data_IF_556723829780
#
_entry.id   IF_556723829780
#
_cell.length_a   1.000
_cell.length_b   1.000
_cell.length_c   1.000
_cell.angle_alpha   90.00
_cell.angle_beta   90.00
_cell.angle_gamma   90.00
#
_symmetry.space_group_name_H-M   'P 1'
#
loop_
_entity.id
_entity.type
_entity.pdbx_description
1 polymer ?
#
# COMPACT_ATOMS: atom_id res chain seq x y z
N UNK A 1 33.09 -11.68 -34.23
CA UNK A 1 31.72 -11.06 -34.39
C UNK A 1 31.73 -8.95 -34.34
N UNK A 2 31.51 -8.55 -35.46
CA UNK A 2 31.48 -7.14 -35.43
C UNK A 2 30.42 -6.58 -35.08
N UNK A 3 30.48 -5.56 -34.46
CA UNK A 3 29.34 -4.07 -34.39
C UNK A 3 29.11 -3.74 -35.56
N UNK A 4 27.61 -3.51 -36.28
CA UNK A 4 27.54 -2.22 -36.83
C UNK A 4 27.57 -0.74 -36.27
N UNK A 5 28.59 0.30 -36.58
CA UNK A 5 28.34 1.58 -36.33
C UNK A 5 27.42 2.02 -37.23
N UNK A 6 26.53 3.10 -36.28
CA UNK A 6 25.65 3.73 -37.06
C UNK A 6 26.17 5.48 -36.99
N UNK A 7 25.53 5.55 -38.22
CA UNK A 7 26.35 7.47 -38.23
C UNK A 7 25.78 8.58 -37.96
N UNK A 8 26.20 9.62 -37.50
CA UNK A 8 26.08 10.98 -37.00
C UNK A 8 25.28 11.63 -38.47
N UNK A 9 24.26 12.58 -38.56
CA UNK A 9 23.61 13.14 -39.48
C UNK A 9 22.54 13.89 -38.53
N UNK A 10 21.79 15.12 -39.06
CA UNK A 10 22.53 16.44 -38.89
C UNK A 10 21.51 17.75 -38.83
N UNK A 11 22.19 18.52 -38.62
CA UNK A 11 21.77 19.70 -38.55
C UNK A 11 20.15 20.37 -39.05
N UNK A 12 19.26 21.04 -38.39
CA UNK A 12 18.32 21.46 -39.79
C UNK A 12 17.50 22.32 -38.72
N UNK A 13 17.63 23.39 -38.50
CA UNK A 13 16.40 24.69 -37.50
C UNK A 13 15.51 24.75 -39.36
N UNK A 14 14.17 25.27 -38.96
CA UNK A 14 14.06 27.00 -38.95
C UNK A 14 13.22 27.53 -37.85
N UNK A 15 13.40 28.61 -37.45
CA UNK A 15 12.67 29.73 -37.42
C UNK A 15 11.22 30.45 -38.04
N UNK A 16 10.43 30.79 -36.51
CA UNK A 16 9.48 32.37 -36.51
C UNK A 16 8.13 31.72 -36.04
N UNK A 17 7.50 32.93 -35.15
CA UNK A 17 7.63 34.24 -35.20
C UNK A 17 7.20 34.47 -33.64
N UNK A 18 7.17 35.17 -33.59
CA UNK A 18 7.33 36.58 -32.17
C UNK A 18 6.04 37.32 -33.05
N UNK A 19 4.57 36.77 -32.37
CA UNK A 19 2.90 38.21 -32.74
C UNK A 19 3.36 38.93 -31.34
N UNK A 20 3.92 39.74 -31.57
CA UNK A 20 3.45 41.51 -30.79
C UNK A 20 1.76 41.84 -31.23
N UNK A 21 1.41 41.57 -30.41
CA UNK A 21 -0.41 43.27 -30.80
C UNK A 21 -0.46 43.95 -29.39
N UNK A 22 -0.32 44.79 -28.86
CA UNK A 22 -0.64 45.98 -29.09
C UNK A 22 -2.06 46.21 -29.32
N UNK A 23 -2.66 47.37 -28.53
CA UNK A 23 -3.90 47.82 -27.93
C UNK A 23 -4.60 48.12 -26.67
N UNK A 24 -3.87 49.11 -26.06
CA UNK A 24 -4.22 50.82 -26.71
C UNK A 24 -5.71 50.70 -26.40
N UNK A 25 -6.35 51.58 -25.86
CA UNK A 25 -7.71 52.07 -25.77
C UNK A 25 -8.22 52.09 -24.88
N UNK A 26 -8.36 53.79 -24.79
CA UNK A 26 -9.69 55.05 -23.52
C UNK A 26 -9.54 54.08 -22.08
N UNK A 27 -9.42 55.02 -21.45
CA UNK A 27 -9.75 56.31 -21.01
C UNK A 27 -10.81 56.81 -20.74
N UNK A 28 -10.91 57.19 -19.24
CA UNK A 28 -12.14 57.88 -18.77
C UNK A 28 -11.69 58.30 -17.54
N UNK A 29 -11.54 59.88 -17.60
CA UNK A 29 -11.00 60.74 -16.07
C UNK A 29 -12.54 61.25 -15.60
N UNK A 30 -12.40 61.07 -13.87
CA UNK A 30 -13.96 61.92 -13.69
C UNK A 30 -13.61 61.64 -12.14
N UNK A 31 -12.57 62.14 -11.10
CA UNK A 31 -13.19 63.75 -10.97
C UNK A 31 -14.68 63.81 -10.82
N UNK A 32 -15.08 63.77 -9.23
CA UNK A 32 -15.01 64.84 -8.20
C UNK A 32 -15.50 63.99 -7.09
N UNK A 33 -15.55 64.77 -5.57
CA UNK A 33 -15.40 64.07 -4.18
C UNK A 33 -16.88 64.58 -3.15
N UNK A 34 -16.89 64.29 -2.20
CA UNK A 34 -16.81 65.13 -0.88
C UNK A 34 -18.57 64.46 -0.26
N UNK A 35 -18.41 64.24 0.83
CA UNK A 35 -19.26 64.53 1.96
C UNK A 35 -20.66 63.74 1.85
N UNK A 36 -20.67 63.07 3.11
CA UNK A 36 -21.71 63.87 4.49
C UNK A 36 -21.92 62.37 4.85
N UNK A 37 -21.81 62.07 6.36
CA UNK A 37 -22.15 61.57 7.45
C UNK A 37 -23.32 61.57 7.65
N UNK A 38 -23.94 60.68 8.08
CA UNK A 38 -25.17 61.31 9.36
C UNK A 38 -24.64 59.86 10.31
N UNK A 39 -23.99 60.12 11.06
CA UNK A 39 -24.72 59.58 12.47
C UNK A 39 -26.36 59.06 12.54
N UNK A 40 -26.16 58.00 13.24
CA UNK A 40 -27.69 57.33 13.52
C UNK A 40 -28.41 56.60 12.57
N UNK A 41 -28.68 54.82 13.04
CA UNK A 41 -29.49 53.93 12.94
C UNK A 41 -28.67 52.85 12.40
N UNK A 42 -28.93 51.70 13.01
CA UNK A 42 -29.25 51.09 14.21
C UNK A 42 -28.92 50.32 14.32
N UNK A 43 -29.61 49.04 15.52
CA UNK A 43 -28.55 47.80 16.46
C UNK A 43 -29.38 46.64 16.09
N UNK A 44 -29.63 46.41 14.41
CA UNK A 44 -30.47 45.42 13.57
C UNK A 44 -29.67 44.17 13.39
N UNK A 45 -28.31 44.12 13.61
CA UNK A 45 -27.46 43.06 13.29
C UNK A 45 -27.03 42.13 14.56
N UNK A 46 -28.08 42.35 15.82
CA UNK A 46 -27.35 41.78 17.03
C UNK A 46 -29.40 41.11 17.13
N UNK A 47 -30.14 41.49 16.70
CA UNK A 47 -31.45 40.89 16.54
C UNK A 47 -31.91 39.09 15.79
N UNK A 48 -30.94 39.09 14.64
CA UNK A 48 -30.67 38.48 13.80
C UNK A 48 -29.67 36.80 14.47
N UNK A 49 -28.69 37.60 15.46
CA UNK A 49 -27.81 36.11 16.43
C UNK A 49 -28.72 35.80 17.32
N UNK A 50 -29.71 36.69 17.85
CA UNK A 50 -31.10 35.54 18.83
C UNK A 50 -31.85 34.75 18.45
N UNK A 51 -32.50 35.05 17.09
CA UNK A 51 -33.19 33.97 16.34
C UNK A 51 -32.48 33.08 15.58
N UNK A 52 -31.22 32.69 15.79
CA UNK A 52 -30.35 31.56 15.49
C UNK A 52 -30.23 30.70 16.39
N UNK A 53 -31.04 30.84 17.83
CA UNK A 53 -31.51 29.69 18.79
C UNK A 53 -32.43 29.09 18.67
N UNK A 54 -32.27 27.62 18.55
CA UNK A 54 -34.08 26.78 17.76
C UNK A 54 -34.24 26.67 16.90
N UNK A 55 -33.04 26.40 15.83
CA UNK A 55 -33.58 25.06 14.81
C UNK A 55 -33.61 24.20 14.98
N UNK A 56 -35.28 23.78 15.25
CA UNK A 56 -35.56 22.40 15.89
C UNK A 56 -34.67 21.35 14.76
N UNK A 57 -34.51 20.57 16.59
CA UNK A 57 -33.79 19.45 16.13
C UNK A 57 -33.99 18.67 14.94
N UNK A 58 -33.20 18.51 13.68
CA UNK A 58 -34.02 17.43 12.73
C UNK A 58 -34.26 16.44 13.01
N UNK A 59 -34.85 15.95 12.41
CA UNK A 59 -35.65 14.34 12.78
C UNK A 59 -35.05 13.61 12.96
N UNK A 60 -34.65 12.91 13.71
CA UNK A 60 -34.08 11.84 14.29
C UNK A 60 -33.95 10.61 13.07
N UNK A 61 -34.24 10.55 12.23
CA UNK A 61 -34.73 9.02 11.03
C UNK A 61 -33.66 9.16 10.12
N UNK A 62 -33.26 10.84 9.62
CA UNK A 62 -32.15 10.56 8.65
C UNK A 62 -30.66 10.71 9.33
N UNK A 63 -30.60 10.77 10.39
CA UNK A 63 -29.39 10.46 10.59
C UNK A 63 -29.11 9.13 11.24
N UNK A 64 -29.91 8.38 11.80
CA UNK A 64 -29.97 7.23 11.90
C UNK A 64 -29.66 6.15 10.40
N UNK A 65 -30.23 6.76 9.40
CA UNK A 65 -29.98 6.33 8.34
C UNK A 65 -28.90 6.51 7.68
N UNK A 66 -28.46 7.26 7.75
CA UNK A 66 -26.62 8.10 7.34
C UNK A 66 -25.56 7.28 8.31
N UNK A 67 -25.78 7.53 9.58
CA UNK A 67 -25.26 6.34 10.01
C UNK A 67 -25.08 4.80 9.80
N UNK A 68 -25.94 4.40 9.38
CA UNK A 68 -26.03 3.14 8.94
C UNK A 68 -25.40 2.57 7.45
N UNK A 69 -25.45 3.46 7.15
CA UNK A 69 -25.03 3.59 5.68
C UNK A 69 -23.41 3.72 5.68
N UNK A 70 -22.78 5.04 6.57
CA UNK A 70 -21.43 4.89 7.15
C UNK A 70 -20.84 3.84 7.89
N UNK A 71 -21.50 3.39 8.58
CA UNK A 71 -21.17 2.27 9.19
C UNK A 71 -20.83 1.18 7.93
N UNK A 72 -21.98 0.57 7.46
CA UNK A 72 -22.16 -0.28 5.95
C UNK A 72 -20.71 0.06 5.31
N UNK A 73 -20.36 1.34 4.62
CA UNK A 73 -18.85 1.49 3.73
C UNK A 73 -17.65 1.01 5.42
N UNK A 74 -17.79 1.37 6.45
CA UNK A 74 -16.95 1.47 7.25
C UNK A 74 -16.81 -0.55 7.26
N UNK A 75 -17.66 -1.28 7.19
CA UNK A 75 -17.31 -2.51 7.45
C UNK A 75 -16.64 -2.92 6.11
N UNK A 76 -17.67 -2.94 4.85
CA UNK A 76 -16.81 -3.12 3.51
C UNK A 76 -15.54 -2.59 3.44
N UNK A 77 -14.89 -1.22 3.51
CA UNK A 77 -13.53 -0.83 3.84
C UNK A 77 -12.84 -1.72 4.58
N UNK A 78 -12.84 -2.22 5.61
CA UNK A 78 -12.54 -3.12 6.96
C UNK A 78 -11.95 -4.36 6.00
N UNK A 79 -13.28 -4.91 5.12
CA UNK A 79 -12.72 -5.76 4.63
C UNK A 79 -12.23 -6.05 3.48
N UNK A 80 -11.74 -4.53 2.73
CA UNK A 80 -11.18 -4.44 1.59
C UNK A 80 -9.29 -4.73 2.26
N UNK A 81 -9.10 -4.05 3.44
CA UNK A 81 -8.27 -3.84 4.03
C UNK A 81 -7.78 -5.34 4.82
N UNK A 82 -8.49 -5.87 4.90
CA UNK A 82 -7.86 -7.87 5.69
C UNK A 82 -7.81 -8.02 4.37
N UNK A 83 -8.21 -8.17 2.98
CA UNK A 83 -8.11 -8.57 1.84
C UNK A 83 -6.84 -7.59 1.32
N UNK A 84 -6.32 -6.79 1.60
CA UNK A 84 -4.92 -6.44 0.78
C UNK A 84 -3.85 -6.77 1.86
N UNK A 85 -4.07 -7.39 2.98
CA UNK A 85 -3.29 -7.80 3.76
C UNK A 85 -3.22 -9.24 3.90
N UNK A 86 -4.16 -9.99 3.68
CA UNK A 86 -4.15 -11.01 3.44
C UNK A 86 -3.30 -11.21 2.14
N UNK A 87 -3.80 -10.31 0.98
CA UNK A 87 -2.58 -10.89 -0.48
C UNK A 87 -1.68 -10.43 -0.03
N UNK A 88 -0.87 -10.12 0.87
CA UNK A 88 0.35 -9.42 1.30
C UNK A 88 0.83 -10.43 2.11
N UNK A 89 0.94 -11.12 3.30
CA UNK A 89 0.83 -11.99 4.29
C UNK A 89 0.52 -13.48 3.82
N UNK A 90 -0.38 -13.23 2.89
CA UNK A 90 -1.41 -14.91 3.21
C UNK A 90 -1.88 -15.58 3.64
N UNK A 91 -1.95 -14.53 5.38
CA UNK A 91 -2.89 -15.15 6.68
C UNK A 91 -4.37 -13.81 6.71
N UNK A 92 -5.16 -14.20 6.99
CA UNK A 92 -6.38 -13.47 7.03
C UNK A 92 -6.40 -12.34 8.59
N UNK A 93 -5.68 -12.79 9.67
CA UNK A 93 -5.02 -12.07 10.80
C UNK A 93 -3.81 -12.06 10.81
N UNK A 94 -3.04 -11.37 11.60
CA UNK A 94 -1.70 -11.87 12.16
C UNK A 94 -2.06 -10.24 12.99
N UNK A 95 -2.30 -10.51 14.70
CA UNK A 95 -2.58 -9.32 15.35
C UNK A 95 -1.01 -8.95 16.62
N UNK A 96 0.10 -9.49 15.81
CA UNK A 96 1.09 -9.76 16.88
C UNK A 96 1.97 -8.18 16.26
N UNK A 97 2.20 -7.70 17.73
CA UNK A 97 2.69 -6.51 17.97
C UNK A 97 4.39 -6.07 16.84
N UNK A 98 4.94 -7.48 16.70
CA UNK A 98 6.20 -7.57 15.71
C UNK A 98 5.29 -6.88 14.21
N UNK A 99 4.27 -7.41 13.82
CA UNK A 99 4.10 -7.12 12.61
C UNK A 99 3.54 -5.57 12.14
N UNK A 100 3.06 -4.89 13.56
CA UNK A 100 2.87 -3.55 13.51
C UNK A 100 4.03 -2.66 13.22
N UNK A 101 4.89 -2.97 14.10
CA UNK A 101 6.38 -2.34 14.47
C UNK A 101 7.57 -2.29 13.10
N UNK A 102 7.50 -3.89 12.35
CA UNK A 102 8.58 -3.90 11.52
C UNK A 102 8.24 -2.95 10.45
N UNK A 103 7.12 -3.08 9.92
CA UNK A 103 6.62 -1.78 8.56
C UNK A 103 6.96 -0.80 9.70
N UNK A 104 7.03 -0.47 10.14
CA UNK A 104 7.55 1.16 10.81
C UNK A 104 8.96 1.32 10.76
N UNK A 105 9.85 0.87 10.38
CA UNK A 105 11.50 0.51 10.57
C UNK A 105 11.78 1.20 8.85
N UNK A 106 11.57 2.96 8.77
CA UNK A 106 11.93 3.60 7.54
C UNK A 106 12.95 3.12 7.24
N UNK A 107 14.32 3.19 8.14
CA UNK A 107 15.34 2.61 7.63
C UNK A 107 16.29 1.05 7.97
N UNK A 108 16.73 0.51 7.02
CA UNK A 108 17.60 -0.59 7.63
C UNK A 108 17.29 -1.25 6.43
N UNK A 109 18.05 -2.94 6.37
CA UNK A 109 17.78 -3.88 5.40
C UNK A 109 16.97 -4.60 5.55
N UNK A 110 15.87 -4.66 6.88
CA UNK A 110 14.65 -5.00 6.79
C UNK A 110 13.38 -3.90 7.03
N UNK A 111 13.56 -2.96 6.06
CA UNK A 111 12.94 -2.01 5.54
C UNK A 111 11.51 -3.15 4.81
N UNK A 112 10.45 -3.07 5.20
CA UNK A 112 9.49 -3.47 4.51
C UNK A 112 9.15 -2.19 3.12
N UNK A 113 9.21 -2.58 2.20
CA UNK A 113 8.88 -1.31 1.28
C UNK A 113 7.79 -1.55 0.68
N UNK A 114 7.15 -0.72 0.38
CA UNK A 114 6.00 -1.17 -0.98
C UNK A 114 6.29 -1.90 -2.15
N UNK A 115 7.65 -1.97 -2.19
CA UNK A 115 7.81 -3.11 -3.12
C UNK A 115 8.19 -4.28 -2.96
N UNK A 116 8.12 -4.64 -1.29
CA UNK A 116 7.88 -5.90 -1.31
C UNK A 116 6.91 -6.93 -1.21
N UNK A 117 5.29 -5.61 -1.58
CA UNK A 117 3.96 -5.73 -2.26
C UNK A 117 3.80 -6.19 -3.37
N UNK A 118 4.71 -5.77 -4.39
CA UNK A 118 5.26 -6.05 -5.74
C UNK A 118 5.82 -7.65 -6.01
N UNK A 119 6.47 -7.63 -5.01
CA UNK A 119 7.49 -8.85 -5.35
C UNK A 119 6.87 -10.12 -4.50
N UNK A 120 6.77 -10.05 -3.24
CA UNK A 120 6.01 -10.93 -2.17
C UNK A 120 4.66 -10.71 -2.03
N UNK A 121 3.35 -12.15 -2.44
CA UNK A 121 3.83 -13.86 -2.46
C UNK A 121 4.22 -13.52 -3.89
N UNK A 122 3.21 -12.85 -4.78
CA UNK A 122 3.49 -12.62 -5.71
C UNK A 122 4.14 -11.63 -6.73
N UNK A 123 4.91 -12.01 -7.33
CA UNK A 123 5.71 -11.10 -8.39
C UNK A 123 4.87 -10.61 -9.26
N UNK A 124 4.33 -8.96 -9.72
CA UNK A 124 4.07 -8.57 -10.60
C UNK A 124 4.21 -9.11 -12.23
N UNK A 125 5.55 -9.33 -12.32
CA UNK A 125 6.42 -9.77 -13.42
C UNK A 125 5.85 -10.93 -14.22
N UNK A 126 5.43 -11.91 -12.92
CA UNK A 126 4.46 -13.12 -13.11
C UNK A 126 3.44 -13.29 -13.59
N UNK A 127 2.49 -11.85 -12.83
CA UNK A 127 1.24 -12.17 -13.36
C UNK A 127 1.07 -10.56 -13.50
N UNK A 128 0.85 -9.72 -14.64
CA UNK A 128 0.68 -8.42 -14.12
C UNK A 128 -1.06 -7.69 -13.86
N UNK A 129 -1.90 -9.01 -14.02
CA UNK A 129 -3.55 -8.84 -13.24
C UNK A 129 -3.11 -8.77 -11.74
N UNK A 130 -2.00 -9.36 -10.90
CA UNK A 130 -1.88 -8.65 -9.63
C UNK A 130 -1.39 -7.40 -9.67
N UNK A 131 -0.44 -7.21 -10.19
CA UNK A 131 -0.13 -5.39 -10.33
C UNK A 131 -1.49 -4.63 -10.55
N UNK A 132 -2.57 -5.16 -11.15
CA UNK A 132 -3.31 -4.47 -11.43
C UNK A 132 -4.86 -4.04 -10.65
N UNK A 133 -4.85 -5.63 -9.72
CA UNK A 133 -5.38 -5.26 -8.51
C UNK A 133 -5.05 -4.73 -7.59
N UNK A 134 -3.73 -4.82 -7.26
CA UNK A 134 -3.09 -4.50 -6.27
C UNK A 134 -3.24 -2.53 -6.19
N UNK A 135 -3.02 -2.10 -7.70
CA UNK A 135 -2.99 -0.74 -7.71
C UNK A 135 -4.35 -0.07 -7.80
N UNK A 136 -5.92 -1.35 -7.89
CA UNK A 136 -6.57 -1.01 -7.87
C UNK A 136 -7.13 -0.73 -6.06
N UNK A 137 -6.93 -1.89 -5.48
CA UNK A 137 -6.95 -1.65 -4.03
C UNK A 137 -5.97 -0.40 -3.12
N UNK A 138 -4.97 -0.37 -3.65
CA UNK A 138 -4.33 1.05 -2.86
C UNK A 138 -5.02 2.18 -3.03
N UNK A 139 -5.54 2.36 -4.65
CA UNK A 139 -6.28 3.50 -5.06
C UNK A 139 -7.53 3.64 -4.22
N UNK A 140 -8.69 2.79 -3.59
CA UNK A 140 -9.32 2.21 -3.39
C UNK A 140 -9.00 3.10 -1.71
N UNK A 141 -8.05 2.20 -0.94
CA UNK A 141 -7.47 2.97 0.24
C UNK A 141 -7.35 4.02 0.51
N UNK A 142 -7.01 5.04 -0.83
CA UNK A 142 -6.33 6.32 -0.76
C UNK A 142 -7.40 6.92 -0.78
N UNK A 143 -8.50 6.72 -1.66
CA UNK A 143 -9.30 7.72 -2.48
C UNK A 143 -10.25 7.73 -1.14
N UNK A 144 -11.21 7.10 -0.65
CA UNK A 144 -12.17 6.87 0.36
C UNK A 144 -12.30 7.37 1.61
N UNK A 145 -10.99 7.46 2.11
CA UNK A 145 -11.14 8.24 4.15
C UNK A 145 -10.71 9.82 3.12
N UNK A 146 -10.32 9.82 1.96
CA UNK A 146 -10.52 11.70 1.24
C UNK A 146 -11.90 12.03 1.08
N UNK A 147 -11.97 11.50 0.06
CA UNK A 147 -13.83 11.35 -0.28
C UNK A 147 -14.17 11.89 1.09
N UNK A 148 -14.59 10.71 2.21
CA UNK A 148 -15.02 10.89 3.40
C UNK A 148 -14.73 12.01 4.09
N UNK A 149 -13.69 12.73 4.20
CA UNK A 149 -13.53 14.13 5.08
C UNK A 149 -13.87 15.04 3.91
N UNK A 150 -14.15 15.36 2.95
CA UNK A 150 -14.46 16.34 2.10
C UNK A 150 -15.76 16.21 2.06
N UNK A 151 -16.71 15.11 1.98
CA UNK A 151 -17.78 14.82 1.81
C UNK A 151 -18.62 15.10 3.59
N UNK A 152 -18.18 14.67 4.19
CA UNK A 152 -18.62 14.25 5.67
C UNK A 152 -17.79 14.89 6.71
N UNK A 153 -16.60 15.70 6.63
CA UNK A 153 -15.95 16.08 7.97
C UNK A 153 -14.85 15.35 8.29
N UNK A 154 -13.61 15.78 8.75
CA UNK A 154 -12.73 14.97 8.78
C UNK A 154 -12.59 13.93 10.20
N UNK A 155 -13.36 14.04 10.94
CA UNK A 155 -13.65 13.25 12.36
C UNK A 155 -14.02 12.21 11.44
N UNK A 156 -14.96 11.48 10.80
CA UNK A 156 -15.59 10.83 10.18
C UNK A 156 -14.97 10.05 9.13
N UNK A 157 -13.64 10.28 8.82
CA UNK A 157 -12.37 9.69 8.00
C UNK A 157 -11.49 8.86 9.40
N UNK A 158 -11.68 8.98 9.97
CA UNK A 158 -10.70 8.81 11.52
C UNK A 158 -11.03 6.91 11.45
N UNK A 159 -12.29 6.64 11.46
CA UNK A 159 -12.27 5.56 11.30
C UNK A 159 -11.72 4.38 10.03
N UNK A 160 -12.04 5.34 9.12
CA UNK A 160 -10.85 4.30 7.61
C UNK A 160 -10.11 4.39 7.68
N UNK A 161 -9.33 5.44 8.50
CA UNK A 161 -7.73 5.54 8.81
C UNK A 161 -7.18 4.69 9.53
N UNK A 162 -8.24 4.25 10.42
CA UNK A 162 -7.61 3.62 11.59
C UNK A 162 -7.94 1.71 11.37
N UNK A 163 -8.62 1.76 10.31
CA UNK A 163 -8.77 0.52 9.69
C UNK A 163 -7.66 0.26 8.56
N UNK A 164 -7.40 1.12 8.04
CA UNK A 164 -5.85 1.31 7.05
C UNK A 164 -5.10 0.44 8.50
N UNK A 165 -4.73 1.20 9.25
CA UNK A 165 -3.82 0.62 10.38
C UNK A 165 -4.11 -0.44 10.94
N UNK A 166 -5.08 -0.76 11.56
CA UNK A 166 -5.11 -1.97 11.97
C UNK A 166 -5.70 -3.37 10.90
N UNK A 167 -5.84 -2.99 10.16
CA UNK A 167 -6.14 -4.47 9.72
C UNK A 167 -5.55 -4.38 8.46
N UNK A 168 -4.78 -3.64 7.59
CA UNK A 168 -3.89 -3.31 6.71
C UNK A 168 -2.68 -3.59 6.84
N UNK A 169 -2.15 -3.48 7.72
CA UNK A 169 -1.10 -3.39 8.76
C UNK A 169 -0.15 -2.27 7.94
N UNK A 170 -0.54 -1.18 7.33
CA UNK A 170 0.00 0.13 7.00
C UNK A 170 0.01 1.25 7.49
N UNK A 171 1.08 1.21 8.97
CA UNK A 171 0.99 2.72 9.57
C UNK A 171 1.47 3.90 8.87
N UNK A 172 2.72 3.56 7.73
CA UNK A 172 2.98 4.42 6.82
C UNK A 172 1.96 5.55 5.99
N UNK A 173 1.36 4.57 5.68
CA UNK A 173 -0.49 4.89 4.79
C UNK A 173 -1.48 5.89 5.78
N UNK A 174 -1.59 4.91 7.14
CA UNK A 174 -2.30 5.47 8.16
C UNK A 174 -2.33 6.79 8.02
N UNK A 175 -0.64 7.30 8.40
CA UNK A 175 -0.02 8.88 9.06
C UNK A 175 -0.19 9.83 7.25
N UNK A 176 -0.26 9.07 6.35
CA UNK A 176 0.01 10.00 5.49
C UNK A 176 -1.57 10.23 4.81
N UNK A 177 -2.42 9.48 5.33
CA UNK A 177 -3.57 9.47 4.86
C UNK A 177 -4.07 10.52 6.21
N UNK A 178 -3.66 10.86 7.12
CA UNK A 178 -4.39 11.70 8.03
C UNK A 178 -4.49 13.16 7.53
N UNK A 179 -2.46 13.32 7.21
CA UNK A 179 -2.12 14.68 6.08
C UNK A 179 -2.91 14.41 5.21
N UNK A 180 -3.30 13.85 4.18
CA UNK A 180 -4.18 13.54 3.00
C UNK A 180 -5.44 14.49 3.68
N UNK A 181 -6.45 13.45 4.50
CA UNK A 181 -7.49 13.92 5.13
C UNK A 181 -8.10 15.34 5.54
N UNK A 182 -6.30 15.80 6.07
CA UNK A 182 -6.49 17.23 6.89
C UNK A 182 -6.61 18.25 5.84
N UNK A 183 -5.15 18.11 4.76
CA UNK A 183 -4.94 18.88 3.59
C UNK A 183 -6.68 19.20 2.97
N UNK A 184 -7.29 18.13 2.81
CA UNK A 184 -8.19 18.25 2.01
C UNK A 184 -9.48 18.68 2.95
N UNK A 185 -9.47 18.76 3.81
CA UNK A 185 -10.53 19.36 4.84
C UNK A 185 -10.42 20.68 5.34
N UNK A 186 -9.30 21.36 5.03
CA UNK A 186 -8.62 22.46 6.13
C UNK A 186 -9.10 23.97 4.72
N UNK A 187 -9.56 24.87 5.20
CA UNK A 187 -10.41 25.92 4.85
C UNK A 187 -9.47 26.80 3.55
N UNK A 188 -8.17 26.95 3.73
CA UNK A 188 -7.10 27.65 2.90
C UNK A 188 -7.19 26.89 1.32
N UNK A 189 -7.29 25.47 1.58
CA UNK A 189 -6.97 24.18 0.62
C UNK A 189 -8.38 24.35 -0.27
N UNK A 190 -9.53 24.30 0.84
CA UNK A 190 -10.96 24.43 0.18
C UNK A 190 -11.49 24.79 -0.87
N UNK A 191 -10.74 24.58 -2.17
CA UNK A 191 -11.01 25.17 -3.20
C UNK A 191 -12.45 25.39 -3.97
N UNK A 192 -13.21 26.23 -4.68
CA UNK A 192 -14.51 26.31 -5.29
C UNK A 192 -14.93 24.55 -5.49
N UNK A 193 -14.23 24.10 -6.04
CA UNK A 193 -13.63 23.03 -7.37
C UNK A 193 -13.83 21.97 -6.39
N UNK A 194 -14.61 21.02 -6.04
CA UNK A 194 -14.46 19.90 -4.49
C UNK A 194 -13.38 18.74 -4.95
N UNK A 195 -13.28 18.49 -6.33
CA UNK A 195 -12.40 17.77 -6.87
C UNK A 195 -10.87 17.99 -7.04
N UNK A 196 -10.60 19.47 -6.68
CA UNK A 196 -9.17 19.90 -6.69
C UNK A 196 -8.98 19.90 -5.07
N UNK A 197 -9.72 19.85 -4.22
CA UNK A 197 -9.31 20.15 -2.81
C UNK A 197 -8.67 18.62 -2.52
N UNK A 198 -9.69 17.24 -3.17
CA UNK A 198 -9.03 15.76 -3.52
C UNK A 198 -7.45 16.01 -4.05
N UNK A 199 -7.67 16.46 -5.00
CA UNK A 199 -6.16 16.21 -6.01
C UNK A 199 -4.85 16.65 -4.88
N UNK A 200 -5.60 17.55 -4.30
CA UNK A 200 -4.51 18.42 -3.51
C UNK A 200 -4.09 17.26 -1.64
N UNK A 201 -5.54 16.96 -1.75
CA UNK A 201 -5.73 15.84 -0.91
C UNK A 201 -4.31 14.75 -0.92
N UNK A 202 -4.34 14.96 -2.26
CA UNK A 202 -3.67 12.92 -2.61
C UNK A 202 -2.48 13.08 -2.37
N UNK A 203 -1.70 14.83 -2.53
CA UNK A 203 -0.43 14.91 -2.74
C UNK A 203 0.57 14.02 -1.94
N UNK A 204 0.07 14.16 -0.28
CA UNK A 204 0.88 13.34 0.39
C UNK A 204 1.37 12.03 0.77
N UNK A 205 0.09 11.33 -0.14
CA UNK A 205 0.97 10.04 -0.61
C UNK A 205 0.58 9.44 -1.89
N UNK A 206 0.95 10.77 -2.63
CA UNK A 206 1.80 10.90 -4.37
C UNK A 206 3.21 10.77 -3.23
N UNK A 207 3.77 11.83 -2.64
CA UNK A 207 5.11 12.05 -2.08
C UNK A 207 5.60 10.77 -1.34
N UNK A 208 4.63 9.74 -0.42
CA UNK A 208 4.62 8.80 0.33
C UNK A 208 5.18 7.86 -0.98
N UNK A 209 4.47 7.34 -1.87
CA UNK A 209 4.80 6.27 -3.04
C UNK A 209 5.82 6.91 -3.68
N UNK A 210 6.20 7.82 -4.04
CA UNK A 210 7.50 8.05 -4.82
C UNK A 210 8.41 7.92 -3.73
N UNK A 211 8.82 8.62 -2.48
CA UNK A 211 9.74 7.67 -1.73
C UNK A 211 9.64 6.57 -1.51
N UNK A 212 8.63 5.08 -1.16
CA UNK A 212 9.05 4.38 -1.32
C UNK A 212 9.14 3.67 -2.35
N UNK A 213 9.16 4.29 -3.62
CA UNK A 213 9.67 3.49 -5.10
C UNK A 213 11.24 3.98 -4.89
N UNK A 214 11.63 4.92 -4.33
CA UNK A 214 13.41 5.26 -4.24
C UNK A 214 14.11 4.63 -3.68
N UNK A 215 13.19 3.74 -2.51
CA UNK A 215 13.74 3.15 -1.47
C UNK A 215 13.84 1.31 -1.18
N UNK A 216 14.08 0.93 -2.74
CA UNK A 216 14.07 -0.29 -3.39
C UNK A 216 16.00 -0.72 -2.88
N UNK A 217 15.58 -1.64 -2.46
CA UNK A 217 17.39 -2.09 -2.41
C UNK A 217 18.00 -2.02 -3.22
N UNK A 218 19.79 -1.93 -3.05
CA UNK A 218 20.16 -1.83 -4.27
C UNK A 218 20.45 -3.53 -4.89
N UNK A 219 20.53 -4.53 -3.56
CA UNK A 219 20.26 -5.72 -4.22
C UNK A 219 20.05 -6.38 -5.64
N UNK A 220 18.97 -5.32 -5.51
CA UNK A 220 18.43 -5.81 -7.27
C UNK A 220 18.99 -4.93 -8.11
N UNK A 221 19.35 -3.46 -7.63
CA UNK A 221 19.63 -2.95 -8.52
C UNK A 221 20.82 -2.81 -9.55
N UNK A 222 22.00 -3.79 -9.33
CA UNK A 222 22.79 -3.60 -10.25
C UNK A 222 23.13 -4.70 -11.89
N UNK A 223 21.51 -5.13 -11.41
CA UNK A 223 21.45 -6.21 -12.96
C UNK A 223 19.76 -6.11 -13.07
N UNK A 224 19.16 -5.00 -12.46
CA UNK A 224 17.34 -4.79 -13.01
C UNK A 224 17.69 -4.11 -14.35
N UNK A 225 17.26 -4.47 -15.41
CA UNK A 225 17.01 -3.44 -16.56
C UNK A 225 16.01 -2.48 -16.65
N UNK A 226 15.71 -1.19 -16.99
CA UNK A 226 15.08 -0.18 -17.13
C UNK A 226 13.88 -0.28 -16.84
N UNK A 227 13.43 -1.51 -17.90
CA UNK A 227 12.13 -1.67 -18.68
C UNK A 227 11.40 -2.52 -16.88
N UNK A 228 11.99 -3.64 -16.38
CA UNK A 228 11.96 -3.82 -15.42
C UNK A 228 11.56 -3.18 -13.77
N UNK A 229 12.29 -2.27 -13.67
CA UNK A 229 12.06 -0.88 -12.75
C UNK A 229 10.45 -0.57 -12.92
N UNK A 230 10.12 -0.18 -14.70
CA UNK A 230 8.70 0.62 -15.21
C UNK A 230 8.04 -0.50 -15.15
N UNK A 231 7.92 -1.98 -14.88
CA UNK A 231 7.00 -2.58 -14.65
C UNK A 231 6.84 -2.88 -12.96
N UNK A 232 7.85 -2.89 -12.19
CA UNK A 232 7.41 -2.84 -10.62
C UNK A 232 6.88 -1.45 -10.27
N UNK A 233 7.47 -0.37 -10.60
CA UNK A 233 6.48 0.76 -10.55
C UNK A 233 4.94 1.23 -11.12
N UNK A 234 4.68 0.10 -12.23
CA UNK A 234 2.97 0.52 -12.75
C UNK A 234 1.94 0.21 -11.73
N UNK A 235 2.41 -0.85 -10.70
CA UNK A 235 1.23 -0.99 -10.25
C UNK A 235 0.61 0.57 -8.84
N UNK A 236 1.76 1.42 -8.72
CA UNK A 236 1.36 2.46 -8.03
C UNK A 236 0.98 3.93 -8.96
N UNK A 237 1.62 3.71 -10.25
CA UNK A 237 1.12 4.62 -10.99
C UNK A 237 0.07 4.64 -11.25
N UNK A 238 -0.74 3.22 -11.37
CA UNK A 238 -2.25 2.87 -11.68
C UNK A 238 -3.05 3.34 -10.66
N UNK A 239 -2.22 3.14 -9.37
CA UNK A 239 -3.06 3.26 -7.82
C UNK A 239 -2.87 4.76 -7.87
N UNK A 240 -2.12 5.82 -8.70
CA UNK A 240 -2.64 7.20 -8.52
C UNK A 240 -3.55 7.36 -9.34
N UNK A 241 -3.43 7.05 -10.24
CA UNK A 241 -4.51 7.61 -11.69
C UNK A 241 -5.93 6.82 -11.06
N UNK A 242 -6.30 5.55 -11.00
CA UNK A 242 -7.07 4.97 -10.13
C UNK A 242 -7.70 6.28 -8.92
N UNK A 243 -7.04 6.43 -8.11
CA UNK A 243 -7.67 7.15 -6.62
C UNK A 243 -7.91 8.13 -7.47
N UNK A 244 -7.40 8.88 -8.45
CA UNK A 244 -7.81 10.35 -8.82
C UNK A 244 -9.52 10.15 -9.92
N UNK A 245 -8.85 9.05 -10.69
CA UNK A 245 -10.60 8.80 -11.02
C UNK A 245 -11.22 8.07 -10.37
N UNK A 246 -11.38 7.82 -9.53
CA UNK A 246 -12.15 7.24 -8.64
C UNK A 246 -12.59 8.57 -7.49
N UNK A 247 -12.16 9.41 -7.00
CA UNK A 247 -12.19 10.72 -6.37
C UNK A 247 -13.09 11.44 -7.58
N UNK A 248 -13.14 11.30 -8.62
CA UNK A 248 -13.64 12.32 -9.94
C UNK A 248 -15.17 11.26 -10.08
N UNK A 249 -15.53 10.03 -10.04
CA UNK A 249 -17.02 9.64 -9.84
C UNK A 249 -17.25 9.77 -8.29
N UNK A 250 -16.33 9.30 -7.30
CA UNK A 250 -17.51 9.86 -6.33
C UNK A 250 -17.68 10.93 -6.31
N UNK A 251 -17.15 12.13 -6.25
CA UNK A 251 -17.82 13.49 -6.60
C UNK A 251 -18.90 13.55 -7.58
N UNK A 252 -18.87 13.22 -8.68
CA UNK A 252 -19.94 13.07 -9.45
C UNK A 252 -20.85 12.54 -9.19
N UNK A 253 -20.89 11.51 -8.57
CA UNK A 253 -22.16 10.66 -7.93
C UNK A 253 -22.64 11.09 -6.64
N UNK A 254 -21.97 12.08 -5.96
CA UNK A 254 -22.21 13.02 -4.74
C UNK A 254 -23.15 13.80 -5.50
N UNK A 255 -22.95 14.46 -6.63
CA UNK A 255 -23.40 15.81 -7.38
C UNK A 255 -24.59 15.32 -7.79
N UNK A 256 -24.77 14.24 -8.14
CA UNK A 256 -26.31 13.80 -8.89
C UNK A 256 -27.32 13.32 -7.80
N UNK A 257 -26.44 12.75 -6.68
CA UNK A 257 -27.46 12.57 -5.65
C UNK A 257 -27.84 13.88 -4.70
N UNK A 258 -27.29 15.03 -5.13
CA UNK A 258 -27.81 15.97 -4.29
C UNK A 258 -27.00 16.08 -3.05
N UNK A 259 -25.95 15.63 -3.14
CA UNK A 259 -24.50 15.43 -1.72
C UNK A 259 -25.35 15.13 -0.24
N UNK A 260 -26.60 14.04 -0.48
CA UNK A 260 -27.43 13.01 0.47
C UNK A 260 -26.02 12.08 0.81
N UNK A 261 -26.06 12.06 1.96
CA UNK A 261 -25.02 11.11 2.94
C UNK A 261 -24.87 9.67 2.92
N UNK A 262 -25.35 9.39 1.87
CA UNK A 262 -25.57 7.69 1.87
C UNK A 262 -25.36 7.33 0.15
N UNK A 263 -24.98 8.43 -0.93
CA UNK A 263 -24.80 8.35 -2.15
C UNK A 263 -23.44 7.07 -2.28
N UNK A 264 -22.80 7.61 -1.76
CA UNK A 264 -21.37 7.29 -1.57
C UNK A 264 -21.13 5.61 -1.45
N UNK A 265 -21.83 5.15 -0.76
CA UNK A 265 -21.88 4.16 -0.18
C UNK A 265 -22.30 2.61 -1.68
N UNK A 266 -22.65 2.96 -3.04
CA UNK A 266 -23.05 2.09 -4.23
C UNK A 266 -21.62 2.19 -4.71
N UNK A 267 -21.06 3.68 -4.46
CA UNK A 267 -19.53 3.41 -5.47
C UNK A 267 -18.87 2.86 -5.02
N UNK A 268 -18.68 2.94 -3.65
CA UNK A 268 -17.62 2.24 -2.88
C UNK A 268 -17.55 0.40 -3.19
N UNK A 269 -19.08 0.35 -2.57
CA UNK A 269 -19.01 -1.53 -3.11
C UNK A 269 -18.94 -1.53 -4.78
N UNK A 270 -18.56 -1.01 -5.43
CA UNK A 270 -18.61 -1.28 -6.49
C UNK A 270 -16.80 -1.01 -7.21
N UNK A 271 -16.33 -0.47 -6.25
CA UNK A 271 -14.81 0.12 -6.08
C UNK A 271 -14.31 -0.95 -5.34
N UNK A 272 -14.79 -1.68 -4.46
CA UNK A 272 -14.29 -2.75 -3.69
C UNK A 272 -14.54 -3.99 -4.83
N UNK A 273 -15.87 -4.80 -4.93
CA UNK A 273 -16.04 -5.63 -6.02
C UNK A 273 -15.10 -5.52 -7.14
N UNK A 274 -14.43 -4.62 -7.58
CA UNK A 274 -14.14 -4.90 -8.99
C UNK A 274 -12.67 -5.42 -8.85
N UNK A 275 -11.67 -5.04 -7.82
CA UNK A 275 -10.46 -5.74 -7.39
C UNK A 275 -11.00 -7.21 -6.88
N UNK A 276 -11.58 -7.25 -6.43
CA UNK A 276 -12.28 -8.66 -5.91
C UNK A 276 -12.35 -9.81 -6.70
N UNK A 277 -13.22 -8.86 -8.03
CA UNK A 277 -13.86 -9.97 -9.12
C UNK A 277 -12.38 -10.21 -9.81
N UNK A 278 -11.49 -9.34 -10.11
CA UNK A 278 -10.45 -9.67 -10.95
C UNK A 278 -9.62 -10.44 -10.40
N UNK A 279 -9.42 -9.96 -9.01
CA UNK A 279 -8.59 -11.30 -8.23
C UNK A 279 -8.87 -12.56 -8.41
N UNK A 280 -10.34 -12.74 -8.17
CA UNK A 280 -10.71 -14.16 -8.10
C UNK A 280 -10.87 -14.89 -9.56
N UNK A 281 -11.11 -14.48 -10.40
CA UNK A 281 -11.07 -14.40 -11.74
C UNK A 281 -9.24 -14.83 -12.87
N UNK A 282 -8.71 -13.75 -12.11
CA UNK A 282 -7.37 -14.00 -12.93
C UNK A 282 -5.81 -14.16 -12.30
N UNK A 283 -6.12 -14.25 -10.78
CA UNK A 283 -5.01 -14.69 -10.18
C UNK A 283 -5.57 -15.72 -9.10
N UNK A 284 -6.36 -15.86 -8.39
CA UNK A 284 -6.88 -17.17 -7.82
C UNK A 284 -6.70 -17.49 -6.63
N UNK A 285 -7.11 -17.82 -5.68
CA UNK A 285 -6.40 -18.23 -3.98
C UNK A 285 -5.47 -19.15 -3.83
N UNK A 286 -5.58 -19.96 -5.13
CA UNK A 286 -4.55 -20.97 -5.13
C UNK A 286 -3.01 -20.80 -6.03
N UNK A 287 -2.99 -19.60 -6.64
CA UNK A 287 -2.08 -18.89 -7.46
C UNK A 287 -1.31 -18.29 -5.60
N UNK A 288 -2.13 -17.56 -4.68
CA UNK A 288 -1.10 -16.90 -3.66
C UNK A 288 -1.05 -17.93 -2.84
N UNK A 289 -1.94 -18.94 -2.07
CA UNK A 289 -1.19 -20.29 -1.81
C UNK A 289 0.29 -20.74 -2.27
N UNK A 290 0.07 -21.34 -3.60
CA UNK A 290 1.50 -21.87 -3.86
C UNK A 290 2.60 -20.86 -4.25
N UNK A 291 2.16 -19.64 -3.90
CA UNK A 291 3.54 -19.04 -4.51
C UNK A 291 3.96 -18.70 -2.89
N UNK A 292 3.12 -18.61 -1.75
CA UNK A 292 3.83 -18.79 -0.72
C UNK A 292 4.17 -20.43 -0.81
N UNK A 293 3.75 -21.70 -0.74
CA UNK A 293 4.34 -22.72 -0.59
C UNK A 293 6.04 -22.57 -1.05
N UNK A 294 5.71 -22.42 -2.46
CA UNK A 294 7.13 -21.78 -3.21
C UNK A 294 8.20 -20.61 -2.54
N UNK A 295 7.66 -19.79 -1.78
CA UNK A 295 8.47 -19.27 -0.87
C UNK A 295 9.14 -19.46 -0.03
N UNK A 296 8.16 -20.44 0.75
CA UNK A 296 8.87 -21.45 1.93
C UNK A 296 9.55 -22.46 1.49
N UNK A 297 8.93 -23.32 0.43
CA UNK A 297 9.77 -24.77 0.60
C UNK A 297 10.40 -25.00 -0.92
N UNK A 298 10.20 -23.78 -1.84
CA UNK A 298 10.69 -24.08 -3.44
C UNK A 298 12.11 -23.62 -3.42
N UNK A 299 12.80 -23.99 -4.49
CA UNK A 299 14.31 -23.94 -4.88
C UNK A 299 15.35 -22.59 -4.43
N UNK A 300 14.39 -21.54 -4.12
CA UNK A 300 15.31 -20.58 -3.84
C UNK A 300 15.01 -20.42 -2.38
N UNK A 301 13.83 -20.85 -1.74
CA UNK A 301 13.31 -21.07 -0.42
C UNK A 301 14.78 -20.96 0.10
N UNK A 302 15.00 -20.13 1.17
CA UNK A 302 16.37 -20.32 2.46
C UNK A 302 16.29 -21.85 3.07
N UNK A 303 15.53 -22.62 2.85
CA UNK A 303 15.51 -24.04 3.24
C UNK A 303 16.09 -24.82 2.52
N UNK A 304 16.16 -24.41 1.47
CA UNK A 304 17.30 -25.49 0.44
C UNK A 304 17.71 -24.68 -0.83
N UNK A 305 17.93 -23.09 -0.56
CA UNK A 305 19.14 -22.61 -1.27
C UNK A 305 20.45 -23.58 -0.24
N UNK A 306 21.66 -23.17 -0.90
CA UNK A 306 23.01 -23.36 -0.88
C UNK A 306 23.09 -22.71 0.94
N UNK A 307 22.41 -23.36 2.25
CA UNK A 307 22.83 -22.52 3.00
C UNK A 307 24.36 -23.25 3.89
N UNK A 308 25.22 -22.37 3.79
CA UNK A 308 26.24 -22.40 4.90
C UNK A 308 26.32 -23.28 6.22
N UNK A 309 26.27 -24.58 5.91
CA UNK A 309 25.60 -25.14 7.41
C UNK A 309 26.71 -24.96 8.28
N UNK A 310 27.98 -24.69 8.24
CA UNK A 310 28.97 -24.09 8.80
C UNK A 310 28.67 -23.64 10.30
N UNK A 311 27.59 -22.19 10.32
CA UNK A 311 27.39 -21.77 11.65
C UNK A 311 26.36 -22.82 12.07
N UNK A 312 25.35 -23.42 11.69
CA UNK A 312 24.56 -24.48 12.15
C UNK A 312 25.56 -25.62 13.20
N UNK A 313 26.26 -25.74 12.33
CA UNK A 313 27.55 -26.89 12.93
C UNK A 313 28.32 -26.47 14.21
N UNK A 314 28.71 -25.05 13.73
CA UNK A 314 29.72 -24.57 14.71
C UNK A 314 29.11 -24.11 15.88
N UNK A 315 27.65 -23.57 16.25
CA UNK A 315 26.28 -23.50 17.26
C UNK A 315 26.15 -24.96 17.77
N UNK A 316 25.72 -25.84 17.14
CA UNK A 316 25.65 -27.39 17.52
C UNK A 316 27.04 -27.95 18.52
N UNK A 317 27.79 -27.45 17.77
CA UNK A 317 29.36 -28.08 18.53
C UNK A 317 29.60 -27.38 19.71
N UNK A 318 29.52 -26.01 19.84
CA UNK A 318 29.30 -24.77 21.07
C UNK A 318 28.62 -25.20 22.33
N UNK A 319 27.07 -25.42 21.84
CA UNK A 319 26.36 -26.07 22.61
C UNK A 319 26.76 -27.22 23.47
N UNK A 320 27.20 -28.03 22.74
CA UNK A 320 28.03 -29.37 22.99
C UNK A 320 29.27 -29.19 23.85
N UNK A 321 30.20 -28.38 23.51
CA UNK A 321 31.21 -28.09 23.77
C UNK A 321 31.15 -26.99 25.24
N UNK A 322 29.95 -26.59 25.85
CA UNK A 322 29.46 -25.93 26.84
C UNK A 322 28.91 -27.41 27.78
N UNK A 323 27.97 -28.18 27.30
CA UNK A 323 27.88 -28.90 27.99
C UNK A 323 28.60 -30.04 28.55
N UNK A 324 29.78 -29.97 28.09
CA UNK A 324 31.36 -31.27 28.44
C UNK A 324 32.44 -30.57 28.39
N UNK A 325 32.98 -30.77 29.65
CA UNK A 325 34.70 -30.13 29.87
C UNK A 325 35.22 -30.01 28.79
N UNK A 326 35.58 -28.06 28.44
CA UNK A 326 35.98 -28.05 27.22
C UNK A 326 37.91 -28.75 26.95
N UNK A 327 38.36 -28.83 28.17
CA UNK A 327 39.26 -28.88 27.94
C UNK A 327 39.79 -30.80 27.88
N UNK A 328 38.25 -31.46 28.42
CA UNK A 328 38.27 -32.76 27.90
C UNK A 328 37.82 -33.12 26.32
N UNK A 329 37.40 -32.29 25.67
CA UNK A 329 36.72 -32.60 24.55
C UNK A 329 37.77 -31.82 23.35
N UNK A 330 38.21 -30.89 24.19
CA UNK A 330 39.62 -30.45 23.38
C UNK A 330 40.45 -31.46 22.73
N UNK A 331 41.39 -31.21 24.00
CA UNK A 331 42.24 -32.85 23.92
C UNK A 331 41.82 -34.40 23.80
N UNK A 332 40.82 -34.68 23.96
CA UNK A 332 39.97 -36.13 22.84
C UNK A 332 39.87 -35.73 21.76
N UNK A 333 40.07 -34.77 21.19
CA UNK A 333 39.36 -34.36 19.83
C UNK A 333 40.95 -34.17 18.85
N UNK A 334 41.97 -33.88 19.91
CA UNK A 334 43.01 -33.63 18.97
C UNK A 334 43.98 -35.04 19.08
N UNK A 335 43.76 -35.89 19.79
CA UNK A 335 44.78 -37.14 20.20
C UNK A 335 43.75 -38.36 19.26
N UNK A 336 42.96 -38.71 18.73
CA UNK A 336 42.39 -39.94 18.46
C UNK A 336 41.53 -39.68 17.26
N UNK A 337 41.79 -39.90 15.70
CA UNK A 337 41.47 -40.07 14.62
C UNK A 337 40.19 -40.68 14.74
N UNK A 338 39.92 -41.80 15.49
CA UNK A 338 38.27 -42.64 15.15
C UNK A 338 37.77 -42.15 15.55
N UNK A 339 37.55 -41.33 16.93
CA UNK A 339 37.04 -40.81 17.53
C UNK A 339 36.41 -39.04 16.77
N UNK A 340 37.25 -38.55 16.58
CA UNK A 340 36.56 -37.29 15.18
C UNK A 340 35.99 -38.19 14.11
N UNK A 341 36.02 -39.37 13.76
CA UNK A 341 35.30 -40.12 12.53
C UNK A 341 33.68 -40.33 13.37
N UNK A 342 33.78 -41.07 14.49
CA UNK A 342 32.15 -41.28 15.42
C UNK A 342 31.73 -39.79 15.30
N UNK A 343 32.20 -38.59 15.73
CA UNK A 343 31.99 -37.23 16.09
C UNK A 343 31.01 -36.95 14.45
N UNK A 344 31.95 -36.89 13.13
CA UNK A 344 31.41 -36.80 12.32
C UNK A 344 30.01 -37.10 11.79
N UNK A 345 30.62 -38.47 11.88
CA UNK A 345 29.12 -39.92 11.46
C UNK A 345 27.90 -39.30 12.55
N UNK A 346 28.41 -38.86 13.96
CA UNK A 346 26.85 -38.74 14.61
C UNK A 346 26.34 -37.25 13.92
N UNK A 347 27.34 -36.65 13.93
CA UNK A 347 26.72 -35.01 12.78
C UNK A 347 26.30 -35.26 11.56
N UNK A 348 26.22 -35.47 11.04
CA UNK A 348 25.95 -36.06 9.68
C UNK A 348 24.78 -36.97 9.82
N UNK A 349 24.49 -37.91 10.98
CA UNK A 349 23.02 -38.70 11.38
C UNK A 349 21.85 -37.40 11.60
N UNK A 350 22.34 -36.36 12.13
CA UNK A 350 21.58 -35.80 13.02
C UNK A 350 20.91 -34.33 11.70
N UNK A 351 22.20 -33.87 11.26
CA UNK A 351 21.92 -33.40 9.91
C UNK A 351 21.21 -34.15 8.60
N UNK A 352 21.25 -34.84 8.75
CA UNK A 352 20.39 -35.67 7.88
C UNK A 352 19.00 -36.20 8.32
N UNK A 353 18.85 -36.43 9.35
CA UNK A 353 17.40 -36.39 9.97
C UNK A 353 16.53 -34.83 10.08
N UNK A 354 17.96 -34.01 10.26
CA UNK A 354 17.36 -32.89 10.12
C UNK A 354 16.49 -32.75 8.79
N UNK A 355 17.04 -32.89 7.47
CA UNK A 355 16.72 -32.96 6.34
C UNK A 355 15.68 -33.79 5.97
N UNK A 356 15.66 -34.69 6.37
CA UNK A 356 14.42 -35.66 6.42
C UNK A 356 13.36 -35.11 6.71
N UNK A 357 13.46 -34.20 7.96
CA UNK A 357 12.00 -33.71 8.93
C UNK A 357 11.89 -32.55 7.97
N UNK A 358 12.55 -31.77 7.20
CA UNK A 358 12.34 -30.44 6.52
C UNK A 358 11.59 -31.20 4.99
N UNK A 359 11.97 -32.16 4.36
CA UNK A 359 11.39 -32.59 3.21
C UNK A 359 10.20 -33.84 3.89
N UNK A 360 9.68 -33.98 4.70
CA UNK A 360 8.72 -34.66 5.32
C UNK A 360 7.41 -33.65 5.01
N UNK A 361 8.12 -32.18 5.70
CA UNK A 361 7.06 -30.98 6.08
C UNK A 361 6.70 -30.31 4.98
N UNK A 362 7.47 -30.37 4.00
CA UNK A 362 7.38 -29.64 2.71
C UNK A 362 6.34 -30.68 1.85
N UNK A 363 6.96 -32.33 1.72
CA UNK A 363 5.64 -32.65 1.38
C UNK A 363 4.91 -32.70 1.85
N UNK A 364 4.31 -32.78 2.89
CA UNK A 364 2.73 -32.85 3.95
C UNK A 364 2.38 -31.48 3.58
N UNK A 365 3.08 -30.62 3.52
CA UNK A 365 2.55 -28.94 2.96
C UNK A 365 2.09 -28.90 1.49
N UNK A 366 3.17 -30.02 0.57
CA UNK A 366 2.13 -30.18 -0.67
C UNK A 366 0.96 -30.65 -1.35
N UNK A 367 1.15 -31.87 0.09
CA UNK A 367 -0.09 -32.35 -0.38
C UNK A 367 -1.58 -31.92 0.41
N UNK A 368 -1.06 -31.05 1.16
CA UNK A 368 -2.20 -29.94 1.91
C UNK A 368 -2.59 -29.17 0.83
N UNK A 369 -1.79 -28.53 -0.14
CA UNK A 369 -2.01 -27.82 -1.04
C UNK A 369 -3.07 -28.60 -2.16
N UNK A 370 -2.51 -29.71 -2.33
CA UNK A 370 -3.40 -30.49 -3.70
C UNK A 370 -5.03 -30.88 -3.01
N UNK A 371 -5.03 -31.38 -1.59
CA UNK A 371 -6.11 -31.45 -1.40
C UNK A 371 -7.03 -30.56 -0.90
N UNK A 372 -6.72 -28.99 -0.42
CA UNK A 372 -7.59 -28.02 -0.33
C UNK A 372 -7.49 -27.04 -1.94
N UNK A 373 -6.89 -27.28 -3.05
CA UNK A 373 -6.90 -27.05 -4.30
C UNK A 373 -6.99 -27.90 -5.31
N UNK A 374 -7.74 -29.04 -5.69
CA UNK A 374 -7.86 -29.92 -6.47
C UNK A 374 -8.02 -29.62 -8.01
N UNK A 375 -8.37 -28.40 -8.30
CA UNK A 375 -8.77 -27.76 -9.32
C UNK A 375 -7.72 -26.38 -9.50
N UNK A 376 -6.24 -26.54 -8.82
CA UNK A 376 -5.31 -25.84 -9.27
C UNK A 376 -4.59 -26.17 -10.38
N UNK A 377 -4.16 -24.87 -11.37
CA UNK A 377 -3.14 -25.34 -12.50
C UNK A 377 -1.92 -25.78 -12.06
N UNK A 378 -1.71 -25.33 -10.79
CA UNK A 378 -0.11 -25.74 -10.21
C UNK A 378 0.05 -27.18 -9.85
N UNK A 379 1.15 -27.83 -9.72
CA UNK A 379 1.41 -28.54 -9.26
C UNK A 379 2.80 -28.66 -8.40
N UNK A 380 3.02 -28.21 -6.90
CA UNK A 380 3.90 -28.00 -5.97
C UNK A 380 4.86 -29.30 -6.13
#
# INVERSE_FOLDING_TARGET
>A
MAQPSIPSAATGEPALPLKSADGSGDGRPGVTPAEHAPAGAEPAEQLGSMLAGNQPARPPRHAVRAALLLFLNLLLFSGLCIFIHWLHVARAFDFSWRSYIEPLKFWGEQAQTLNDFVIYPISVEQNLMHGVVLGLLVASIVAVPISVAILYRFAYALPFIAAVLVFAHMPWMALTLVGSCILAAVKPFRLSFRFGAGLVGILPVILYLYLAMQGAPQQLGTYSSPDQKLLLSAPWLLAILAACAMLGIIMAFSRIANYRRGAVAPVMAIMFATPAILFARYVGFDEVSYRVLESVYGPRAPMFATRDVSGDIFSLLEERLESADRERMLSWFLSDANKRADLLHRLVGLLQRAFLADRREASEACRRFIADHPGSRYVP
#
